data_IF_505189269861
#
_entry.id   IF_505189269861
#
_cell.length_a   1.000
_cell.length_b   1.000
_cell.length_c   1.000
_cell.angle_alpha   90.00
_cell.angle_beta   90.00
_cell.angle_gamma   90.00
#
_symmetry.space_group_name_H-M   'P 1'
#
loop_
_entity.id
_entity.type
_entity.pdbx_description
1 polymer ?
#
# COMPACT_ATOMS: atom_id res chain seq x y z
N UNK A 1 -5.92 7.41 -20.39
CA UNK A 1 -5.44 7.31 -18.81
C UNK A 1 -4.21 6.59 -18.66
N UNK A 2 -3.20 7.55 -18.01
CA UNK A 2 -2.19 7.35 -17.68
C UNK A 2 -2.43 6.28 -16.09
N UNK A 3 -2.05 5.42 -15.21
CA UNK A 3 -2.75 4.16 -14.69
C UNK A 3 -2.28 5.18 -13.29
N UNK A 4 -1.38 6.57 -12.67
CA UNK A 4 -0.55 7.01 -12.14
C UNK A 4 -0.69 8.74 -12.33
N UNK A 5 -1.12 8.93 -11.22
CA UNK A 5 -1.38 10.50 -11.93
C UNK A 5 0.09 11.32 -10.60
N UNK A 6 0.55 10.46 -9.65
CA UNK A 6 1.67 11.14 -8.98
C UNK A 6 2.60 10.63 -8.77
N UNK A 7 3.91 10.84 -9.91
CA UNK A 7 5.04 10.22 -10.20
C UNK A 7 5.95 11.02 -9.98
N UNK A 8 7.23 10.71 -9.75
CA UNK A 8 8.60 11.37 -9.23
C UNK A 8 9.55 10.53 -9.49
N UNK A 9 10.77 11.46 -9.99
CA UNK A 9 11.64 10.79 -10.01
C UNK A 9 12.44 10.49 -8.62
N UNK A 10 13.05 9.16 -9.15
CA UNK A 10 13.38 8.38 -8.20
C UNK A 10 15.09 7.89 -8.20
N UNK A 11 16.26 8.59 -8.26
CA UNK A 11 16.97 8.52 -8.41
C UNK A 11 18.06 8.41 -7.52
N UNK A 12 18.49 6.83 -7.30
CA UNK A 12 19.59 7.15 -6.03
C UNK A 12 21.09 6.81 -6.88
N UNK A 13 21.94 7.61 -6.37
CA UNK A 13 23.39 7.30 -7.41
C UNK A 13 23.89 6.12 -6.84
N UNK A 14 23.31 5.46 -6.15
CA UNK A 14 23.94 3.78 -6.00
C UNK A 14 22.61 2.59 -6.40
N UNK A 15 22.19 2.59 -7.26
CA UNK A 15 20.97 2.19 -7.93
C UNK A 15 19.99 0.99 -7.00
N UNK A 16 20.74 1.42 -5.35
CA UNK A 16 19.75 0.68 -4.45
C UNK A 16 18.93 2.05 -4.12
N UNK A 17 17.38 1.58 -3.82
CA UNK A 17 16.56 2.43 -3.22
C UNK A 17 17.13 3.10 -1.54
N UNK A 18 17.57 4.27 -1.95
CA UNK A 18 18.99 5.05 -0.72
C UNK A 18 17.86 5.65 0.43
N UNK A 19 17.18 4.81 0.91
CA UNK A 19 16.64 4.95 2.30
C UNK A 19 16.21 6.20 2.39
N UNK A 20 15.34 6.30 1.55
CA UNK A 20 14.55 7.85 0.72
C UNK A 20 12.98 7.47 2.18
N UNK A 21 13.03 7.98 3.20
CA UNK A 21 11.79 9.09 4.25
C UNK A 21 10.62 8.52 3.26
N UNK A 22 10.04 7.64 3.25
CA UNK A 22 8.58 7.63 3.05
C UNK A 22 7.64 8.02 4.24
N UNK A 23 6.76 8.90 3.87
CA UNK A 23 5.87 9.28 5.19
C UNK A 23 4.92 8.44 5.42
N UNK A 24 4.77 7.60 7.17
CA UNK A 24 4.11 6.59 7.23
C UNK A 24 2.38 6.67 6.85
N UNK A 25 1.87 5.88 5.80
CA UNK A 25 0.36 5.53 5.93
C UNK A 25 -0.16 4.82 7.10
N UNK A 26 -1.97 4.91 7.44
CA UNK A 26 -2.09 4.20 8.22
C UNK A 26 -3.34 4.26 8.06
N UNK A 27 -4.21 3.23 7.63
CA UNK A 27 -5.70 3.03 7.48
C UNK A 27 -6.29 2.71 9.18
N UNK A 28 -7.29 3.88 9.30
CA UNK A 28 -7.87 3.37 10.73
C UNK A 28 -9.40 2.64 10.24
N UNK A 29 -8.78 1.47 11.04
CA UNK A 29 -10.22 0.77 11.17
C UNK A 29 -11.26 1.20 12.41
N UNK A 30 -12.65 0.81 12.31
CA UNK A 30 -13.41 0.71 13.50
C UNK A 30 -12.40 0.43 14.81
N UNK A 31 -12.80 0.40 15.82
CA UNK A 31 -11.94 0.48 17.27
C UNK A 31 -10.80 0.98 16.75
N UNK A 32 -9.78 -0.05 17.49
CA UNK A 32 -7.79 0.44 17.72
C UNK A 32 -7.17 -0.11 16.22
N UNK A 33 -8.01 -1.05 15.18
CA UNK A 33 -6.92 -1.73 14.46
C UNK A 33 -6.69 -0.21 13.45
N UNK A 34 -5.54 -0.50 13.41
CA UNK A 34 -4.85 0.15 12.42
C UNK A 34 -3.47 -0.69 11.37
N UNK A 35 -3.97 -0.45 10.06
CA UNK A 35 -3.45 -1.41 8.96
C UNK A 35 -2.19 -0.43 8.36
N UNK A 36 -0.92 -0.52 8.76
CA UNK A 36 0.23 0.48 8.31
C UNK A 36 1.13 -0.70 7.21
N UNK A 37 1.03 -0.41 6.05
CA UNK A 37 2.03 -1.27 5.24
C UNK A 37 2.68 -0.77 5.02
N UNK A 38 4.05 -1.78 4.78
CA UNK A 38 5.13 -0.99 4.06
C UNK A 38 4.97 0.15 2.99
N UNK A 39 6.49 0.97 2.90
CA UNK A 39 6.56 2.39 1.92
C UNK A 39 5.82 2.02 0.57
N UNK A 40 6.28 0.20 0.05
CA UNK A 40 6.36 0.20 -1.08
C UNK A 40 4.99 -0.46 -1.24
N UNK A 41 4.13 -0.54 -0.48
CA UNK A 41 2.63 -0.56 -0.81
C UNK A 41 2.09 -0.34 -1.16
N UNK A 42 2.53 1.60 -1.14
CA UNK A 42 2.02 2.90 -1.43
C UNK A 42 2.41 3.88 -2.49
N UNK A 43 4.19 3.72 -2.39
CA UNK A 43 4.44 4.16 -3.23
C UNK A 43 5.47 2.71 -4.20
N UNK A 44 5.01 3.20 -5.33
CA UNK A 44 5.39 1.92 -6.06
C UNK A 44 5.97 1.86 -7.30
N UNK A 45 6.93 0.88 -7.52
CA UNK A 45 7.99 0.88 -9.34
C UNK A 45 7.61 1.35 -9.71
N UNK A 46 6.78 2.09 -10.78
CA UNK A 46 6.08 2.61 -11.76
C UNK A 46 7.28 2.17 -13.29
N UNK A 47 8.62 3.01 -13.08
CA UNK A 47 9.62 2.51 -14.21
C UNK A 47 10.78 2.64 -13.45
N UNK A 48 11.84 2.47 -14.58
CA UNK A 48 13.06 2.37 -13.83
C UNK A 48 13.68 4.07 -13.49
N UNK A 49 13.88 4.18 -11.86
CA UNK A 49 14.11 5.52 -11.34
C UNK A 49 13.04 6.38 -11.90
N UNK A 50 11.38 5.68 -11.76
CA UNK A 50 10.37 6.69 -11.47
C UNK A 50 9.53 5.41 -10.08
N UNK A 51 9.23 6.76 -8.79
CA UNK A 51 8.06 5.80 -8.52
C UNK A 51 6.65 6.67 -8.60
N UNK A 52 5.51 6.04 -8.19
CA UNK A 52 4.51 6.69 -8.26
C UNK A 52 3.41 6.46 -6.64
N UNK A 53 2.72 6.95 -6.89
CA UNK A 53 1.56 6.89 -5.53
C UNK A 53 0.70 5.92 -5.84
N UNK A 54 0.26 4.75 -4.93
CA UNK A 54 -0.46 4.08 -5.99
C UNK A 54 -1.88 3.68 -5.21
N UNK A 55 -2.48 4.96 -5.25
CA UNK A 55 -3.49 5.38 -4.78
C UNK A 55 -4.27 6.39 -6.00
N UNK A 56 -5.55 5.90 -6.09
CA UNK A 56 -6.25 6.42 -7.35
C UNK A 56 -7.81 6.71 -6.95
N UNK A 57 -8.44 7.93 -7.74
CA UNK A 57 -9.64 8.76 -7.37
C UNK A 57 -10.55 7.71 -7.63
N UNK A 58 -11.13 7.04 -7.21
CA UNK A 58 -12.40 6.63 -7.55
C UNK A 58 -13.83 7.22 -7.84
N UNK A 59 -14.94 6.38 -8.47
CA UNK A 59 -15.95 7.18 -8.89
C UNK A 59 -16.66 7.95 -7.62
N UNK A 60 -17.24 8.92 -7.80
CA UNK A 60 -18.32 9.47 -6.82
C UNK A 60 -19.41 9.20 -7.09
N UNK A 61 -20.83 8.94 -6.65
CA UNK A 61 -20.25 8.32 -5.13
C UNK A 61 -19.96 6.95 -5.30
N UNK A 62 -19.27 6.57 -3.98
CA UNK A 62 -18.09 5.10 -4.28
C UNK A 62 -17.54 4.57 -3.24
N UNK A 63 -17.17 3.74 -3.40
CA UNK A 63 -16.14 3.02 -2.05
C UNK A 63 -14.97 3.20 -1.99
N UNK A 64 -14.09 3.12 -1.22
CA UNK A 64 -12.67 2.79 -0.96
C UNK A 64 -12.36 1.34 -1.30
N UNK A 65 -11.51 1.18 -2.37
CA UNK A 65 -10.89 -0.53 -2.28
C UNK A 65 -9.75 -0.50 -2.22
N UNK A 66 -9.37 -1.36 -0.82
CA UNK A 66 -8.02 -1.71 -0.91
C UNK A 66 -7.30 -3.06 -1.91
N UNK A 67 -6.39 -2.52 -2.70
CA UNK A 67 -5.74 -3.86 -3.40
C UNK A 67 -5.16 -4.44 -3.33
N UNK A 68 -4.55 -5.61 -4.21
CA UNK A 68 -4.08 -6.42 -3.99
C UNK A 68 -2.57 -5.82 -3.06
N UNK A 69 -1.91 -4.74 -3.56
CA UNK A 69 -0.76 -4.40 -3.33
C UNK A 69 -0.69 -3.37 -1.89
N UNK A 70 -1.10 -2.89 -1.52
CA UNK A 70 -1.59 -2.40 -0.18
C UNK A 70 -2.02 -3.96 0.74
N UNK A 71 -2.08 -5.22 0.50
CA UNK A 71 -2.38 -5.56 1.38
C UNK A 71 -0.96 -6.98 1.89
N UNK A 72 -0.21 -6.79 0.63
CA UNK A 72 0.95 -7.54 0.39
C UNK A 72 1.93 -6.94 2.13
N UNK A 73 2.65 -8.28 2.19
CA UNK A 73 3.20 -8.34 3.63
C UNK A 73 2.09 -8.12 4.65
N UNK A 74 0.87 -9.26 4.54
CA UNK A 74 0.48 -9.31 5.60
C UNK A 74 -0.74 -10.39 5.48
N UNK A 75 -0.91 -10.90 6.83
CA UNK A 75 -1.71 -12.64 6.71
C UNK A 75 -3.04 -11.73 6.41
N UNK A 76 -3.89 -12.43 5.91
CA UNK A 76 -5.41 -11.57 6.22
C UNK A 76 -6.17 -13.08 6.31
N UNK A 77 -7.11 -12.56 7.45
CA UNK A 77 -7.92 -13.67 8.44
C UNK A 77 -9.95 -13.19 7.87
N UNK A 78 -10.57 -13.74 6.81
CA UNK A 78 -11.87 -13.63 6.43
C UNK A 78 -12.35 -14.40 7.60
N UNK A 79 -12.92 -13.91 8.82
CA UNK A 79 -13.48 -14.77 9.67
C UNK A 79 -15.26 -14.21 9.24
N UNK A 80 -15.85 -14.85 8.21
CA UNK A 80 -17.17 -14.73 7.89
C UNK A 80 -18.16 -15.11 8.71
N UNK A 81 -17.88 -15.94 9.82
CA UNK A 81 -19.15 -16.91 10.84
C UNK A 81 -19.08 -15.36 11.85
N UNK A 82 -18.16 -15.02 11.74
CA UNK A 82 -18.00 -13.46 13.25
C UNK A 82 -17.95 -12.19 12.50
N UNK A 83 -18.03 -12.26 11.47
CA UNK A 83 -18.54 -10.76 10.20
C UNK A 83 -16.90 -10.36 10.73
N UNK A 84 -15.59 -10.81 10.32
CA UNK A 84 -14.78 -10.08 10.73
C UNK A 84 -13.42 -10.01 10.01
N UNK A 85 -12.70 -8.84 9.84
CA UNK A 85 -11.45 -9.01 8.84
C UNK A 85 -10.66 -8.80 10.09
N UNK A 86 -9.61 -9.79 9.90
CA UNK A 86 -8.35 -9.62 10.74
C UNK A 86 -6.99 -9.39 9.75
N UNK A 87 -5.93 -8.30 10.02
CA UNK A 87 -4.90 -8.79 9.67
C UNK A 87 -4.06 -8.24 10.65
N UNK A 88 -2.40 -9.28 10.19
CA UNK A 88 -1.22 -9.42 10.72
C UNK A 88 0.06 -9.20 9.47
N UNK A 89 0.63 -8.11 10.31
CA UNK A 89 2.24 -8.24 9.42
C UNK A 89 2.81 -9.60 9.46
N UNK A 90 3.26 -9.83 8.35
CA UNK A 90 3.97 -11.09 7.89
C UNK A 90 5.02 -10.98 6.70
N UNK A 91 6.20 -11.70 6.47
CA UNK A 91 6.58 -11.63 5.35
C UNK A 91 6.52 -12.77 4.69
N UNK A 92 5.28 -13.35 4.83
CA UNK A 92 4.72 -14.95 3.68
C UNK A 92 5.18 -15.61 3.80
N UNK A 93 6.74 -16.00 3.73
CA UNK A 93 7.76 -17.18 3.77
C UNK A 93 7.53 -18.08 4.83
N UNK A 94 6.50 -18.32 5.17
CA UNK A 94 6.37 -19.89 5.27
C UNK A 94 5.01 -20.63 5.02
#
# INVERSE_FOLDING_TARGET
>A
MDPFEYCYNWTSPSGQDAGVAVPKMAVHFAGAARLEPPGKSYVIDAAPGVKCIGLQEGPWPGISVIGNILQQEHLWEFDIKNRRLRFQRSRCTH
#
